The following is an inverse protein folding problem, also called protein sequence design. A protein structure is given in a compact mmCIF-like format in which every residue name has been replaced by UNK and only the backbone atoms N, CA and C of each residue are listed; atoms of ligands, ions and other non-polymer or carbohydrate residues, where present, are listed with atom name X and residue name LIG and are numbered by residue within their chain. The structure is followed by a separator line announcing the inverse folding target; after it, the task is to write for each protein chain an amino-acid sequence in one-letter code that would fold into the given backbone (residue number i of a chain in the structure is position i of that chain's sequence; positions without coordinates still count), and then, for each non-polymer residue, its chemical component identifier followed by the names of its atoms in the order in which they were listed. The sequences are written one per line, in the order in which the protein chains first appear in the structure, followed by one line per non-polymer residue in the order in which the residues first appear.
data_IF_854634790568
#
_entry.id   IF_854634790568
#
_cell.length_a   1.000
_cell.length_b   1.000
_cell.length_c   1.000
_cell.angle_alpha   90.00
_cell.angle_beta   90.00
_cell.angle_gamma   90.00
#
_symmetry.space_group_name_H-M   'P 1'
#
loop_
_entity.id
_entity.type
_entity.pdbx_description
1 polymer ?
#
# COMPACT_ATOMS: atom_id res chain seq x y z
N UNK A 1 -3.17 -12.55 -2.96
CA UNK A 1 -4.40 -11.57 -3.04
C UNK A 1 -4.40 -11.01 -3.90
N UNK A 2 -5.01 -10.65 -5.22
CA UNK A 2 -5.05 -10.06 -6.57
C UNK A 2 -5.59 -9.00 -6.38
N UNK A 3 -4.80 -7.89 -7.09
CA UNK A 3 -6.20 -6.14 -7.24
C UNK A 3 -6.35 -5.57 -6.19
N UNK A 4 -5.73 -5.68 -4.96
CA UNK A 4 -6.49 -4.55 -3.92
C UNK A 4 -5.07 -5.04 -2.86
N UNK A 5 -3.82 -4.41 -3.06
CA UNK A 5 -2.85 -4.06 -2.01
C UNK A 5 -3.09 -2.94 -1.12
N UNK A 6 -3.45 -1.92 -1.44
CA UNK A 6 -3.73 -1.08 -0.33
C UNK A 6 -5.14 -1.05 0.26
N UNK A 7 -5.41 -0.83 1.65
CA UNK A 7 -6.00 -0.52 2.75
C UNK A 7 -5.98 0.78 3.25
N UNK A 8 -7.10 0.97 4.07
CA UNK A 8 -7.62 2.63 4.91
C UNK A 8 -7.68 1.87 6.54
N UNK A 9 -7.58 2.80 7.81
CA UNK A 9 -7.65 2.25 8.82
C UNK A 9 -9.16 3.22 9.62
N UNK A 10 -9.73 2.59 10.49
CA UNK A 10 -10.71 3.87 11.19
C UNK A 10 -10.98 3.06 12.54
N UNK A 11 -11.22 4.39 13.60
CA UNK A 11 -11.06 3.76 15.16
C UNK A 11 -12.21 4.63 16.01
N UNK A 12 -12.07 4.07 16.83
CA UNK A 12 -13.25 3.90 17.70
C UNK A 12 -12.83 5.47 18.29
N UNK A 13 -11.66 5.74 18.73
CA UNK A 13 -10.94 7.75 19.24
C UNK A 13 -11.58 8.49 17.83
N UNK A 14 -12.47 7.96 16.79
CA UNK A 14 -12.88 9.42 15.93
C UNK A 14 -14.93 9.24 16.26
N UNK A 15 -15.00 10.64 15.52
CA UNK A 15 -16.24 10.26 15.77
C UNK A 15 -16.99 9.37 14.90
N UNK A 16 -18.21 9.22 14.86
CA UNK A 16 -19.34 8.31 13.64
C UNK A 16 -19.13 9.36 12.41
N UNK A 17 -19.37 10.28 12.25
CA UNK A 17 -19.63 10.94 11.46
C UNK A 17 -18.13 11.12 10.01
N UNK A 18 -16.80 11.32 11.17
CA UNK A 18 -15.53 11.15 10.64
C UNK A 18 -15.16 9.90 9.68
N UNK A 19 -15.67 8.96 10.60
CA UNK A 19 -15.60 7.55 10.29
C UNK A 19 -16.50 7.26 8.78
N UNK A 20 -17.85 7.99 8.97
CA UNK A 20 -18.45 7.31 8.03
C UNK A 20 -18.02 8.67 6.53
N UNK A 21 -17.53 9.80 6.71
CA UNK A 21 -16.88 10.68 5.89
C UNK A 21 -15.38 9.85 5.38
N UNK A 22 -14.54 9.30 6.03
CA UNK A 22 -14.02 8.40 5.98
C UNK A 22 -13.92 7.19 4.61
N UNK A 23 -14.78 6.46 5.09
CA UNK A 23 -15.21 5.20 4.19
C UNK A 23 -15.86 5.44 3.06
N UNK A 24 -16.78 6.47 2.74
CA UNK A 24 -16.98 7.41 1.79
C UNK A 24 -16.00 7.63 1.03
N UNK A 25 -15.16 8.59 1.53
CA UNK A 25 -13.76 9.17 0.55
C UNK A 25 -13.10 8.08 -0.10
N UNK A 26 -12.73 7.09 0.73
CA UNK A 26 -11.94 5.91 0.44
C UNK A 26 -12.60 5.44 -0.52
N UNK A 27 -13.49 4.74 -0.51
CA UNK A 27 -14.52 3.57 -1.57
C UNK A 27 -14.46 4.42 -2.55
N UNK A 28 -14.31 5.62 -2.82
CA UNK A 28 -14.58 6.63 -3.89
C UNK A 28 -13.53 6.56 -4.76
N UNK A 29 -12.51 6.47 -4.06
CA UNK A 29 -11.37 6.20 -4.51
C UNK A 29 -10.99 4.61 -4.96
N UNK A 30 -11.27 3.68 -4.94
CA UNK A 30 -11.12 2.42 -5.10
C UNK A 30 -10.40 1.48 -3.96
N UNK A 31 -10.51 2.09 -2.89
CA UNK A 31 -10.22 1.40 -1.83
C UNK A 31 -11.30 -0.11 -1.58
N UNK A 32 -10.98 -1.21 -1.03
CA UNK A 32 -11.80 -2.19 -0.99
C UNK A 32 -11.92 -2.55 0.16
N UNK A 33 -10.97 -1.74 0.78
CA UNK A 33 -10.24 -3.01 2.39
C UNK A 33 -9.78 -2.07 3.37
N UNK A 34 -10.32 -2.50 4.55
CA UNK A 34 -10.31 -1.08 5.92
C UNK A 34 -9.52 -2.46 7.58
N UNK A 35 -9.15 -1.45 7.76
CA UNK A 35 -8.82 -1.74 9.29
C UNK A 35 -9.33 -0.98 10.55
N UNK A 36 -9.67 -1.99 11.44
CA UNK A 36 -9.87 -1.48 12.79
C UNK A 36 -9.97 -2.03 13.88
N UNK A 37 -9.53 -1.34 14.95
CA UNK A 37 -8.90 -2.15 16.18
C UNK A 37 -10.33 -2.48 17.47
N UNK A 38 -11.18 -3.13 17.70
CA UNK A 38 -11.90 -2.77 18.66
C UNK A 38 -11.51 -3.07 20.07
N UNK A 39 -10.11 -3.31 19.94
CA UNK A 39 -9.31 -3.25 21.34
C UNK A 39 -9.03 -1.66 21.95
N UNK A 40 -9.12 -1.14 21.18
CA UNK A 40 -9.25 0.47 21.58
C UNK A 40 -9.83 1.04 22.79
N UNK A 41 -9.50 1.99 23.39
CA UNK A 41 -10.37 2.89 24.56
C UNK A 41 -10.78 4.34 23.82
N UNK A 42 -11.58 4.97 23.44
CA UNK A 42 -13.30 4.61 24.02
C UNK A 42 -13.68 3.35 22.87
N UNK A 43 -14.12 2.17 23.98
CA UNK A 43 -14.78 1.40 22.79
C UNK A 43 -15.97 1.74 21.50
N UNK A 44 -16.26 0.78 20.77
CA UNK A 44 -17.27 1.15 19.55
C UNK A 44 -18.48 0.87 20.18
N UNK A 45 -19.93 1.72 20.35
CA UNK A 45 -21.11 1.78 21.19
C UNK A 45 -21.62 0.52 20.03
N UNK A 46 -22.15 -0.55 20.05
CA UNK A 46 -22.39 -1.57 18.97
C UNK A 46 -23.73 -1.02 18.08
N UNK A 47 -24.06 -0.47 18.42
CA UNK A 47 -25.28 1.12 17.31
C UNK A 47 -24.32 1.80 16.83
N UNK A 48 -22.97 2.21 16.84
CA UNK A 48 -22.27 2.69 16.40
C UNK A 48 -21.94 1.90 15.28
N UNK A 49 -21.03 0.69 15.52
CA UNK A 49 -20.50 -0.28 14.71
C UNK A 49 -21.52 -0.74 13.53
N UNK A 50 -22.75 -1.27 14.10
CA UNK A 50 -23.80 -1.22 13.08
C UNK A 50 -23.95 -0.33 11.69
N UNK A 51 -23.92 0.71 11.96
CA UNK A 51 -23.99 1.71 10.81
C UNK A 51 -22.93 2.08 10.30
N UNK A 52 -21.38 1.78 11.04
CA UNK A 52 -20.04 1.83 10.30
C UNK A 52 -20.21 0.28 9.55
N UNK A 53 -20.19 -0.86 10.09
CA UNK A 53 -20.66 -1.94 9.09
C UNK A 53 -21.49 -1.88 7.74
N UNK A 54 -22.67 -1.61 8.09
CA UNK A 54 -23.55 -1.32 7.13
C UNK A 54 -22.81 0.08 5.96
N UNK A 55 -21.97 1.12 6.34
CA UNK A 55 -22.04 1.42 5.36
C UNK A 55 -20.51 0.98 4.14
N UNK A 56 -19.81 0.29 5.32
CA UNK A 56 -18.71 -0.59 4.33
C UNK A 56 -19.31 -1.55 4.13
N UNK A 57 -20.19 -2.15 4.03
CA UNK A 57 -21.22 -3.33 3.14
C UNK A 57 -21.93 -2.81 2.22
N UNK A 58 -22.16 -1.97 2.34
CA UNK A 58 -22.59 -0.88 1.03
C UNK A 58 -22.05 -0.48 -0.08
N UNK A 59 -20.70 -0.10 0.67
CA UNK A 59 -19.46 0.42 -0.82
C UNK A 59 -18.67 -0.51 -0.63
N UNK A 60 -19.06 -2.09 -0.34
CA UNK A 60 -18.05 -3.51 -0.63
C UNK A 60 -16.82 -3.28 -0.37
N UNK A 61 -16.67 -2.32 0.89
CA UNK A 61 -15.28 -2.15 2.20
C UNK A 61 -15.43 -3.61 2.67
N UNK A 62 -14.52 -4.76 2.64
CA UNK A 62 -14.08 -5.59 3.43
C UNK A 62 -13.17 -5.32 4.68
N UNK A 63 -13.59 -5.29 5.69
CA UNK A 63 -13.16 -4.85 7.26
C UNK A 63 -12.33 -5.85 7.81
N UNK A 64 -11.24 -5.87 8.41
CA UNK A 64 -10.54 -6.59 9.24
C UNK A 64 -10.40 -5.86 10.52
N UNK A 65 -10.95 -6.92 11.10
CA UNK A 65 -11.24 -6.66 12.93
C UNK A 65 -10.41 -6.75 14.31
N UNK A 66 -9.78 -6.04 14.33
CA UNK A 66 -8.35 -6.96 15.42
C UNK A 66 -9.08 -6.68 16.77
N UNK A 67 -9.18 -7.68 17.61
CA UNK A 67 -9.67 -8.51 18.57
C UNK A 67 -8.98 -8.98 19.39
N UNK A 68 -9.63 -8.95 20.81
CA UNK A 68 -8.68 -9.95 22.15
C UNK A 68 -9.94 -10.52 22.57
N UNK A 69 -9.89 -11.69 23.65
CA UNK A 69 -10.79 -12.05 24.63
C UNK A 69 -12.02 -10.90 25.12
N UNK A 70 -11.07 -10.25 26.04
CA UNK A 70 -12.26 -9.19 26.89
C UNK A 70 -13.17 -8.83 25.49
N UNK A 71 -12.62 -8.51 24.25
CA UNK A 71 -13.61 -8.16 23.46
C UNK A 71 -14.62 -9.06 22.78
N UNK A 72 -14.40 -10.24 22.57
CA UNK A 72 -15.23 -11.01 22.83
C UNK A 72 -16.26 -11.54 23.52
N UNK A 73 -15.76 -10.98 24.71
CA UNK A 73 -16.74 -11.18 25.68
C UNK A 73 -17.57 -10.15 25.85
N UNK A 74 -17.24 -9.23 25.43
CA UNK A 74 -17.96 -7.51 25.52
C UNK A 74 -18.95 -7.51 24.42
N UNK A 75 -18.67 -8.31 23.65
CA UNK A 75 -19.24 -8.15 22.18
C UNK A 75 -20.27 -9.44 22.13
N UNK A 76 -19.74 -10.81 22.32
CA UNK A 76 -20.34 -11.54 22.00
C UNK A 76 -20.20 -12.38 20.26
N UNK A 77 -20.10 -13.51 20.27
CA UNK A 77 -19.80 -14.22 18.79
C UNK A 77 -20.60 -13.89 17.79
N UNK A 78 -22.28 -14.19 18.52
CA UNK A 78 -22.76 -13.98 17.35
C UNK A 78 -23.11 -12.33 17.19
N UNK A 79 -22.57 -11.51 17.29
CA UNK A 79 -22.64 -10.27 17.19
C UNK A 79 -21.40 -9.87 16.55
N UNK A 80 -20.19 -10.41 16.15
CA UNK A 80 -19.09 -9.94 15.59
C UNK A 80 -19.23 -10.93 14.64
N UNK A 81 -19.80 -12.03 14.52
CA UNK A 81 -20.53 -12.81 13.31
C UNK A 81 -21.48 -11.97 12.39
N UNK A 82 -22.69 -11.40 13.04
CA UNK A 82 -23.63 -10.13 12.55
C UNK A 82 -23.04 -8.86 11.87
N UNK A 83 -22.08 -8.46 12.23
CA UNK A 83 -21.15 -7.53 12.00
C UNK A 83 -20.55 -8.17 10.72
N UNK A 84 -20.43 -9.42 10.35
CA UNK A 84 -19.95 -9.80 8.84
C UNK A 84 -18.69 -9.23 8.47
N UNK A 85 -17.35 -9.05 9.80
CA UNK A 85 -16.22 -8.57 9.18
C UNK A 85 -15.45 -9.91 8.22
N UNK A 86 -14.75 -9.05 6.97
CA UNK A 86 -14.06 -10.03 5.98
C UNK A 86 -12.72 -10.57 6.64
N UNK A 87 -12.46 -10.51 7.71
CA UNK A 87 -11.12 -10.84 8.42
C UNK A 87 -11.12 -10.29 9.77
N UNK A 88 -10.51 -11.44 10.89
CA UNK A 88 -10.63 -11.01 12.23
C UNK A 88 -9.44 -11.18 12.55
N UNK A 89 -8.41 -10.50 13.20
CA UNK A 89 -6.90 -10.79 13.24
C UNK A 89 -7.36 -10.39 15.07
N UNK A 90 -6.59 -11.72 15.35
CA UNK A 90 -7.07 -12.25 16.74
C UNK A 90 -5.47 -12.07 17.37
N UNK A 91 -5.18 -10.91 18.74
CA UNK A 91 -4.34 -10.27 18.87
C UNK A 91 -3.45 -11.74 19.97
N UNK A 92 -4.75 -11.18 21.23
CA UNK A 92 -4.47 -12.49 22.23
C UNK A 92 -5.67 -13.39 22.95
N UNK A 93 -5.57 -14.01 23.83
CA UNK A 93 -6.30 -14.63 24.51
C UNK A 93 -7.36 -15.66 23.77
N UNK A 94 -8.00 -16.12 22.72
CA UNK A 94 -8.70 -16.82 21.75
C UNK A 94 -7.96 -18.03 21.72
N UNK A 95 -8.92 -19.66 22.17
CA UNK A 95 -8.88 -20.95 22.29
C UNK A 95 -8.44 -20.79 20.63
N UNK A 96 -7.68 -21.95 20.00
CA UNK A 96 -7.86 -22.51 19.18
C UNK A 96 -9.48 -23.32 18.18
N UNK A 97 -10.17 -23.64 19.17
CA UNK A 97 -11.48 -23.61 19.12
C UNK A 97 -12.40 -22.70 18.67
N UNK A 98 -12.13 -21.47 19.06
CA UNK A 98 -12.88 -19.83 19.31
C UNK A 98 -12.77 -19.52 17.98
N UNK A 99 -11.07 -19.72 17.47
CA UNK A 99 -10.67 -19.46 16.50
C UNK A 99 -10.85 -19.96 15.23
N UNK A 100 -11.50 -21.28 15.06
CA UNK A 100 -12.13 -22.32 14.74
C UNK A 100 -13.58 -21.98 14.16
N UNK A 101 -13.97 -21.61 15.09
CA UNK A 101 -15.36 -21.18 15.30
C UNK A 101 -15.64 -19.60 14.47
N UNK A 102 -14.76 -18.77 14.75
CA UNK A 102 -15.06 -17.48 13.85
C UNK A 102 -13.74 -17.66 12.39
N UNK A 103 -13.53 -18.27 12.10
CA UNK A 103 -12.79 -18.74 10.90
C UNK A 103 -13.56 -19.09 9.76
N UNK A 104 -14.90 -19.68 10.13
CA UNK A 104 -16.18 -20.52 9.52
C UNK A 104 -17.20 -18.82 8.66
N UNK A 105 -16.73 -17.88 9.11
CA UNK A 105 -17.81 -16.80 8.76
C UNK A 105 -16.76 -15.45 7.93
N UNK A 106 -15.36 -15.67 8.46
CA UNK A 106 -14.53 -14.46 8.40
C UNK A 106 -13.03 -15.46 8.11
N UNK A 107 -12.02 -14.67 7.40
CA UNK A 107 -10.84 -14.67 7.32
C UNK A 107 -9.94 -15.00 8.52
N UNK A 108 -9.38 -15.87 9.05
CA UNK A 108 -8.35 -15.59 10.63
C UNK A 108 -7.25 -14.63 10.12
N UNK A 109 -6.80 -14.11 10.83
CA UNK A 109 -5.74 -12.94 10.89
C UNK A 109 -4.85 -12.95 11.92
N UNK A 110 -3.70 -14.02 11.83
CA UNK A 110 -2.63 -13.94 13.30
C UNK A 110 -1.56 -12.81 13.22
N UNK A 111 -1.48 -13.32 14.01
CA UNK A 111 0.49 -11.87 14.33
C UNK A 111 1.33 -12.56 13.66
N UNK A 112 2.04 -11.85 12.30
CA UNK A 112 3.21 -12.20 12.36
C UNK A 112 4.46 -12.61 12.67
N UNK A 113 4.55 -11.99 13.63
CA UNK A 113 5.84 -11.78 14.36
C UNK A 113 5.55 -12.93 15.29
N UNK A 114 4.53 -13.62 15.54
CA UNK A 114 4.13 -14.75 16.59
C UNK A 114 4.07 -15.82 16.01
N UNK A 115 3.76 -15.97 15.14
CA UNK A 115 3.12 -17.69 13.98
C UNK A 115 3.48 -17.97 13.73
N UNK A 116 3.65 -19.91 14.54
CA UNK A 116 4.34 -20.38 13.95
C UNK A 116 3.82 -21.83 13.69
N UNK A 117 4.76 -22.87 13.06
CA UNK A 117 4.55 -24.28 12.56
C UNK A 117 3.64 -25.11 13.88
N UNK A 118 3.85 -25.09 14.83
CA UNK A 118 2.87 -25.50 16.47
C UNK A 118 1.64 -25.25 16.10
N UNK A 119 1.41 -23.47 16.23
CA UNK A 119 0.03 -22.93 16.40
C UNK A 119 -0.70 -23.19 14.79
N UNK A 120 -0.17 -23.50 13.77
CA UNK A 120 -0.73 -23.33 12.64
C UNK A 120 -1.37 -25.08 12.61
N UNK A 121 -0.39 -26.02 13.37
CA UNK A 121 -1.00 -27.05 13.69
C UNK A 121 -2.38 -27.81 14.34
N UNK A 122 -2.24 -26.79 15.62
CA UNK A 122 -3.10 -26.86 16.57
C UNK A 122 -4.46 -26.38 15.99
N UNK A 123 -4.09 -25.53 15.25
CA UNK A 123 -5.06 -24.95 14.60
C UNK A 123 -5.89 -25.63 13.15
N UNK A 124 -5.25 -26.47 12.76
CA UNK A 124 -5.85 -27.33 11.74
C UNK A 124 -6.31 -28.20 12.75
N UNK A 125 -5.89 -29.13 13.79
CA UNK A 125 -6.27 -29.63 14.41
C UNK A 125 -7.91 -29.49 15.21
N UNK A 126 -8.02 -27.82 15.88
CA UNK A 126 -9.39 -27.70 16.37
C UNK A 126 -10.13 -27.19 14.90
N UNK A 127 -9.78 -27.49 13.39
CA UNK A 127 -10.61 -27.16 12.19
C UNK A 127 -10.85 -26.22 11.23
N UNK A 128 -9.57 -25.35 11.72
CA UNK A 128 -9.13 -24.30 11.25
C UNK A 128 -9.09 -24.54 9.72
N UNK A 129 -9.52 -23.61 8.40
CA UNK A 129 -9.13 -24.00 7.19
C UNK A 129 -7.71 -23.09 6.76
N UNK A 130 -6.63 -23.83 6.55
CA UNK A 130 -5.37 -22.83 6.95
C UNK A 130 -5.34 -21.97 5.48
N UNK A 131 -5.98 -22.46 4.89
CA UNK A 131 -6.46 -21.68 3.07
C UNK A 131 -6.98 -20.37 3.12
N UNK A 132 -7.34 -20.13 4.75
CA UNK A 132 -8.52 -18.43 4.76
C UNK A 132 -7.24 -17.88 5.74
N UNK A 133 -6.32 -18.39 6.46
CA UNK A 133 -5.45 -18.15 7.31
C UNK A 133 -4.66 -16.86 6.99
N UNK A 134 -4.38 -15.56 6.86
CA UNK A 134 -3.48 -14.41 6.78
C UNK A 134 -2.43 -14.10 7.85
N UNK A 135 -1.49 -13.33 7.94
CA UNK A 135 -0.59 -12.63 9.02
C UNK A 135 -0.56 -11.42 8.72
N UNK A 136 -1.03 -10.58 9.80
CA UNK A 136 -0.62 -9.31 10.20
C UNK A 136 0.48 -8.72 10.95
N UNK A 137 1.18 -8.15 10.66
CA UNK A 137 2.55 -7.27 11.36
C UNK A 137 1.91 -6.20 12.30
N UNK A 138 2.63 -6.18 13.50
CA UNK A 138 2.01 -4.63 14.04
C UNK A 138 2.48 -3.74 12.94
N UNK A 139 1.49 -2.08 13.61
CA UNK A 139 2.04 -1.05 14.07
C UNK A 139 2.38 -0.38 14.97
N UNK A 140 3.71 0.38 15.01
CA UNK A 140 4.09 1.00 16.61
C UNK A 140 4.34 1.78 16.48
N UNK A 141 3.02 2.58 17.86
CA UNK A 141 3.13 3.89 17.86
C UNK A 141 4.15 4.92 18.48
N UNK A 142 5.34 3.87 19.24
CA UNK A 142 6.37 4.16 19.60
C UNK A 142 7.63 4.52 18.89
N UNK A 143 8.05 5.99 18.86
CA UNK A 143 9.00 6.08 17.50
C UNK A 143 10.81 5.02 17.91
N UNK A 144 11.19 4.49 17.44
CA UNK A 144 12.62 3.42 17.33
C UNK A 144 11.85 2.02 17.48
N UNK A 145 10.67 1.67 17.55
CA UNK A 145 10.10 0.71 17.81
C UNK A 145 9.69 -0.18 16.64
N UNK A 146 9.43 0.15 15.63
CA UNK A 146 9.14 -0.51 14.36
C UNK A 146 10.19 -1.62 14.28
N UNK A 147 9.73 -2.61 13.04
CA UNK A 147 10.76 -3.26 12.81
C UNK A 147 11.65 -3.41 11.59
N UNK A 148 12.80 -3.91 11.28
CA UNK A 148 13.96 -3.56 10.27
C UNK A 148 12.55 -4.87 9.00
N UNK A 149 13.64 -3.89 8.15
CA UNK A 149 12.97 -4.90 6.77
C UNK A 149 14.13 -6.65 6.50
N UNK A 150 14.99 -6.54 7.33
CA UNK A 150 15.44 -7.98 7.31
C UNK A 150 14.56 -8.76 7.88
N UNK A 151 14.19 -8.53 8.98
CA UNK A 151 13.23 -8.90 9.77
C UNK A 151 12.30 -9.36 9.36
N UNK A 152 11.53 -8.67 9.03
CA UNK A 152 10.26 -8.22 7.96
C UNK A 152 10.09 -9.47 6.63
N UNK A 153 11.34 -9.41 6.15
CA UNK A 153 11.24 -9.98 4.21
C UNK A 153 11.76 -11.60 5.23
N UNK A 154 12.53 -12.24 6.23
CA UNK A 154 12.56 -13.18 6.54
C UNK A 154 11.38 -13.91 7.40
N UNK A 155 10.60 -13.57 7.91
CA UNK A 155 9.15 -13.71 8.41
C UNK A 155 8.01 -13.80 7.19
N UNK A 156 8.08 -13.11 5.83
CA UNK A 156 7.25 -13.04 4.91
C UNK A 156 7.44 -14.17 4.19
N UNK A 157 8.54 -14.37 3.74
CA UNK A 157 9.20 -15.26 2.84
C UNK A 157 8.98 -16.65 3.58
N UNK A 158 9.68 -16.60 5.41
CA UNK A 158 8.64 -18.05 5.80
C UNK A 158 7.05 -18.68 5.69
N UNK A 159 6.35 -17.47 6.30
CA UNK A 159 5.10 -17.60 6.01
C UNK A 159 4.50 -17.76 4.60
N UNK A 160 5.09 -17.33 3.13
CA UNK A 160 4.40 -17.67 2.17
C UNK A 160 4.87 -18.93 1.55
N UNK A 161 6.22 -19.50 2.19
CA UNK A 161 6.65 -20.82 1.76
C UNK A 161 4.89 -21.66 2.64
N UNK A 162 4.58 -21.43 3.67
CA UNK A 162 3.03 -22.33 3.94
C UNK A 162 1.92 -21.78 3.18
N UNK A 163 2.21 -20.99 1.92
CA UNK A 163 1.15 -20.26 1.44
C UNK A 163 0.14 -19.27 2.29
N UNK A 164 0.79 -18.65 2.98
CA UNK A 164 0.18 -17.62 4.07
C UNK A 164 0.66 -16.20 3.64
N UNK A 165 -0.63 -15.41 3.37
CA UNK A 165 -0.53 -13.90 2.98
C UNK A 165 -0.03 -13.06 4.22
N UNK A 166 0.89 -12.08 3.82
CA UNK A 166 1.29 -11.10 4.95
C UNK A 166 0.51 -9.90 4.58
N UNK A 167 0.12 -8.80 5.80
CA UNK A 167 -0.21 -7.74 5.78
C UNK A 167 0.94 -6.46 6.64
N UNK A 168 0.61 -5.56 6.43
CA UNK A 168 1.78 -4.47 7.33
C UNK A 168 1.09 -3.31 7.19
N UNK A 169 1.83 -2.46 8.12
CA UNK A 169 1.28 -1.00 8.19
C UNK A 169 1.87 -0.08 7.80
N UNK A 170 1.65 1.25 6.78
CA UNK A 170 2.51 2.45 6.55
C UNK A 170 1.85 3.55 7.62
N UNK A 171 2.62 4.65 7.90
CA UNK A 171 2.31 5.86 8.03
C UNK A 171 1.55 6.78 7.37
N UNK A 172 -0.45 7.35 7.99
CA UNK A 172 -0.43 8.33 7.30
C UNK A 172 0.24 9.89 7.43
N UNK A 173 -0.78 10.47 7.31
CA UNK A 173 -0.70 12.22 7.70
C UNK A 173 -1.43 12.97 8.78
N UNK A 174 -2.32 12.52 9.23
CA UNK A 174 -2.89 12.53 10.06
C UNK A 174 -3.01 11.38 11.03
N UNK A 175 -2.10 11.63 11.75
CA UNK A 175 -1.56 10.58 13.15
C UNK A 175 -2.58 10.06 13.93
N UNK A 176 -2.87 9.48 14.33
CA UNK A 176 -3.51 8.54 15.46
C UNK A 176 -3.27 9.36 16.63
N UNK A 177 -3.75 9.03 17.57
CA UNK A 177 -4.02 9.76 19.16
C UNK A 177 -3.31 8.35 19.73
N UNK A 178 -2.69 8.57 21.38
CA UNK A 178 -2.37 9.74 21.67
C UNK A 178 -0.95 10.01 21.51
N UNK A 179 -0.27 9.64 20.68
CA UNK A 179 1.57 9.39 20.41
C UNK A 179 1.87 10.64 19.13
N UNK A 180 0.66 10.30 18.27
CA UNK A 180 0.86 11.40 17.12
C UNK A 180 2.23 11.12 16.14
N UNK A 181 2.92 9.73 16.43
CA UNK A 181 4.11 9.45 15.74
C UNK A 181 4.05 8.74 14.96
N UNK A 182 3.04 8.74 14.02
CA UNK A 182 2.31 7.50 12.66
C UNK A 182 2.83 6.37 13.04
N UNK A 183 1.97 5.30 12.39
CA UNK A 183 1.64 4.22 12.88
C UNK A 183 2.51 2.84 11.39
N UNK A 184 3.75 2.74 11.65
CA UNK A 184 3.88 2.21 10.47
C UNK A 184 4.24 0.72 11.22
N UNK A 185 4.84 -0.56 10.26
CA UNK A 185 5.28 -1.78 10.53
C UNK A 185 6.62 -1.42 10.67
N UNK A 186 7.33 -0.93 9.61
CA UNK A 186 8.64 -0.63 9.41
C UNK A 186 9.41 0.84 9.77
N UNK A 187 10.47 0.83 10.72
CA UNK A 187 10.64 2.36 11.19
C UNK A 187 11.45 2.83 10.59
N UNK A 188 12.14 2.56 9.31
CA UNK A 188 12.69 2.95 8.72
C UNK A 188 11.86 3.84 7.65
N UNK A 189 10.51 3.44 7.05
CA UNK A 189 9.38 4.02 7.01
C UNK A 189 8.48 5.20 7.75
N UNK A 190 9.14 5.31 8.79
CA UNK A 190 7.57 6.08 9.73
C UNK A 190 7.18 7.29 9.01
N UNK A 191 8.74 8.14 9.11
CA UNK A 191 8.33 9.75 7.68
C UNK A 191 8.98 9.71 6.09
N UNK A 192 8.68 8.56 6.11
CA UNK A 192 8.42 8.77 4.09
C UNK A 192 6.73 8.94 3.94
N UNK A 193 6.80 9.08 2.56
CA UNK A 193 5.34 9.67 2.00
C UNK A 193 4.84 8.13 2.02
N UNK A 194 3.57 8.13 2.11
CA UNK A 194 2.72 7.03 2.48
C UNK A 194 2.77 5.98 1.44
N UNK A 195 2.51 6.60 -0.32
CA UNK A 195 2.96 5.47 -1.23
C UNK A 195 4.54 4.94 -1.34
N UNK A 196 5.53 6.02 -0.89
CA UNK A 196 6.87 5.22 -0.98
C UNK A 196 7.13 4.25 -0.04
N UNK A 197 6.48 4.13 1.04
CA UNK A 197 6.68 3.68 1.91
C UNK A 197 5.85 2.06 1.45
N UNK A 198 4.41 2.58 1.17
CA UNK A 198 3.79 1.03 0.38
C UNK A 198 4.39 0.64 -0.63
N UNK A 199 5.06 1.10 -1.80
CA UNK A 199 5.70 0.48 -2.42
C UNK A 199 7.19 0.01 -1.94
N UNK A 200 7.65 0.63 -0.93
CA UNK A 200 8.50 -0.25 -0.23
C UNK A 200 8.27 -1.47 0.41
N UNK A 201 7.43 -1.69 1.03
CA UNK A 201 6.80 -2.78 1.95
C UNK A 201 6.41 -3.92 1.11
N UNK A 202 5.86 -3.68 -0.01
CA UNK A 202 5.19 -4.33 -1.15
C UNK A 202 6.17 -5.28 -2.06
N UNK A 203 7.23 -4.06 -2.35
CA UNK A 203 8.18 -4.84 -3.11
C UNK A 203 9.30 -5.71 -2.25
N UNK A 204 9.83 -4.66 -1.43
CA UNK A 204 11.00 -4.81 -0.77
C UNK A 204 10.88 -6.13 0.46
N UNK A 205 10.02 -5.54 1.34
CA UNK A 205 9.64 -6.31 2.55
C UNK A 205 8.53 -7.97 1.97
N UNK A 206 8.10 -7.98 0.68
CA UNK A 206 7.14 -9.02 0.06
C UNK A 206 5.57 -9.15 1.25
N UNK A 207 5.26 -7.79 1.29
CA UNK A 207 4.27 -7.83 1.50
C UNK A 207 3.08 -7.88 0.60
N UNK A 208 1.82 -8.67 0.75
CA UNK A 208 0.71 -9.06 -0.19
C UNK A 208 -0.01 -8.11 -0.06
N UNK A 209 -0.54 -6.74 1.12
CA UNK A 209 -0.96 -5.53 1.23
C UNK A 209 -0.94 -4.60 2.31
N UNK A 210 -0.97 -3.90 2.18
CA UNK A 210 -0.41 -2.36 3.42
C UNK A 210 -1.76 -1.85 3.70
N UNK A 211 -1.91 -1.27 5.07
CA UNK A 211 -3.15 -0.62 5.05
C UNK A 211 -2.21 0.77 5.58
N UNK A 212 -2.57 1.64 5.53
CA UNK A 212 -2.66 3.23 6.12
C UNK A 212 -3.10 2.85 8.03
N UNK A 213 -1.85 2.79 8.76
CA UNK A 213 -2.44 2.57 10.33
C UNK A 213 -2.64 4.05 11.11
N UNK A 214 -2.55 5.32 10.53
CA UNK A 214 -3.31 6.17 10.61
C UNK A 214 -4.39 6.95 10.35
N UNK A 215 -5.16 7.99 10.91
CA UNK A 215 -6.72 8.22 10.70
C UNK A 215 -6.87 8.43 9.37
N UNK A 216 -5.51 9.46 8.87
CA UNK A 216 -5.78 10.26 7.56
C UNK A 216 -4.56 10.19 6.54
N UNK A 217 -5.12 10.92 5.04
CA UNK A 217 -3.93 11.27 4.22
C UNK A 217 -4.69 11.74 3.31
N UNK A 218 -4.23 13.15 2.71
CA UNK A 218 -4.45 14.25 1.70
C UNK A 218 -4.74 13.15 0.93
N UNK A 219 -5.65 14.48 -0.22
CA UNK A 219 -6.55 13.76 -1.06
C UNK A 219 -5.31 13.21 -2.60
N UNK A 220 -4.55 14.37 -3.03
CA UNK A 220 -2.91 13.17 -3.14
C UNK A 220 -2.70 12.20 -2.84
N UNK A 221 -2.17 12.23 -1.23
CA UNK A 221 -1.89 10.82 -1.06
C UNK A 221 -2.62 9.46 -1.57
N UNK A 222 -4.03 9.95 -1.32
CA UNK A 222 -4.96 9.21 -1.47
C UNK A 222 -5.41 8.49 -2.39
N UNK A 223 -5.48 9.27 -3.48
CA UNK A 223 -5.15 8.76 -5.15
C UNK A 223 -3.87 8.24 -5.63
N UNK A 224 -2.64 8.94 -5.02
CA UNK A 224 -1.80 8.35 -5.29
C UNK A 224 -1.06 6.56 -4.90
N UNK A 225 -1.80 6.63 -3.61
CA UNK A 225 -2.16 5.30 -3.34
C UNK A 225 -3.08 4.13 -3.83
N UNK A 226 -4.16 4.60 -3.83
CA UNK A 226 -5.42 4.07 -4.64
C UNK A 226 -4.63 3.39 -6.30
N UNK A 227 -3.76 4.41 -6.75
CA UNK A 227 -2.96 3.52 -8.04
C UNK A 227 -2.32 2.65 -7.88
N UNK A 228 -2.20 2.01 -6.70
CA UNK A 228 -0.72 1.03 -6.53
C UNK A 228 -2.09 -0.36 -6.88
N UNK A 229 -3.03 -0.01 -6.08
CA UNK A 229 -4.27 -1.43 -6.83
C UNK A 229 -4.25 -1.38 -8.43
N UNK A 230 -3.86 -0.61 -9.31
CA UNK A 230 -3.81 -1.02 -10.82
C UNK A 230 -2.36 -0.71 -10.78
N UNK A 231 -1.34 -1.65 -10.26
CA UNK A 231 -0.21 -1.48 -10.21
C UNK A 231 0.61 -0.37 -10.86
N UNK A 232 0.06 0.86 -10.61
CA UNK A 232 0.69 2.50 -11.39
C UNK A 232 1.13 3.25 -10.19
N UNK A 233 2.34 3.48 -10.62
CA UNK A 233 3.12 4.32 -9.43
C UNK A 233 2.88 5.91 -10.14
N UNK A 234 2.63 6.50 -9.33
CA UNK A 234 2.88 8.24 -9.51
C UNK A 234 3.83 9.01 -9.34
N UNK A 235 4.47 9.31 -10.31
CA UNK A 235 5.30 10.43 -9.98
C UNK A 235 5.06 11.69 -10.17
N UNK A 236 5.40 13.10 -9.55
CA UNK A 236 5.06 14.33 -9.19
C UNK A 236 6.59 14.66 -10.27
N UNK A 237 6.72 15.40 -11.06
CA UNK A 237 7.15 15.80 -12.10
C UNK A 237 6.98 17.30 -12.76
N UNK A 238 8.12 18.26 -13.06
CA UNK A 238 8.36 19.31 -13.96
C UNK A 238 8.07 18.44 -15.41
N UNK A 239 7.32 18.25 -16.54
CA UNK A 239 7.40 17.84 -17.55
C UNK A 239 6.38 18.50 -18.66
N UNK A 240 6.68 18.39 -19.95
CA UNK A 240 5.81 18.66 -21.06
C UNK A 240 4.09 18.05 -20.80
N UNK A 241 3.14 19.06 -21.38
CA UNK A 241 1.87 18.32 -21.24
C UNK A 241 1.89 17.21 -22.05
N UNK A 242 2.69 16.74 -23.31
CA UNK A 242 2.13 15.68 -23.61
C UNK A 242 2.80 14.45 -23.24
N UNK A 243 3.28 14.90 -21.93
CA UNK A 243 3.91 13.48 -21.20
C UNK A 243 3.21 13.43 -19.95
N UNK A 244 2.46 14.06 -19.41
CA UNK A 244 1.96 14.61 -17.88
C UNK A 244 0.31 13.56 -18.54
N UNK A 245 -0.29 13.34 -17.19
CA UNK A 245 -1.41 12.07 -16.85
C UNK A 245 -2.40 11.44 -17.77
N UNK A 246 -0.65 10.81 -18.55
CA UNK A 246 -1.10 9.53 -19.43
C UNK A 246 0.07 8.42 -18.75
N UNK A 247 -0.71 7.47 -18.57
CA UNK A 247 -0.03 6.31 -18.45
C UNK A 247 1.41 5.43 -19.79
N UNK A 248 2.06 5.54 -19.08
CA UNK A 248 3.45 4.54 -19.49
C UNK A 248 4.09 3.80 -18.69
N UNK A 249 4.57 2.59 -19.72
CA UNK A 249 5.22 1.44 -19.12
C UNK A 249 6.62 1.50 -19.36
N UNK A 250 7.46 0.82 -18.31
CA UNK A 250 8.92 0.14 -18.37
C UNK A 250 8.85 -0.55 -19.39
N UNK A 251 9.76 -0.91 -19.86
CA UNK A 251 9.68 -2.26 -20.61
C UNK A 251 10.21 -3.27 -19.46
N UNK A 252 9.99 -4.56 -20.27
CA UNK A 252 10.21 -5.68 -19.77
C UNK A 252 11.53 -6.02 -19.30
N UNK A 253 12.64 -5.89 -20.45
CA UNK A 253 13.90 -5.65 -20.34
C UNK A 253 14.26 -4.29 -19.98
N UNK A 254 14.15 -4.15 -18.19
CA UNK A 254 14.65 -2.92 -17.31
C UNK A 254 16.41 -3.03 -17.54
N UNK A 255 16.69 -1.31 -17.56
CA UNK A 255 17.68 -1.31 -17.37
C UNK A 255 18.09 -0.73 -16.09
N UNK A 256 19.29 -0.69 -15.61
CA UNK A 256 19.83 -0.21 -14.33
C UNK A 256 20.28 0.97 -14.43
N UNK A 257 19.91 1.66 -15.87
CA UNK A 257 20.82 3.22 -16.15
C UNK A 257 19.30 3.68 -16.03
N UNK A 258 18.20 3.50 -16.74
CA UNK A 258 17.03 4.68 -17.21
C UNK A 258 16.00 3.90 -17.28
N UNK A 259 15.23 3.98 -16.74
CA UNK A 259 13.35 3.50 -16.93
C UNK A 259 12.87 3.78 -18.79
N UNK A 260 12.52 2.75 -19.61
CA UNK A 260 12.31 2.96 -21.01
C UNK A 260 10.57 2.92 -21.11
N UNK A 261 10.11 3.99 -21.70
CA UNK A 261 8.94 4.41 -22.21
C UNK A 261 8.91 4.02 -23.70
N UNK A 262 8.85 2.87 -23.96
CA UNK A 262 8.98 2.92 -25.61
C UNK A 262 7.43 3.28 -26.53
N UNK A 263 6.59 3.02 -26.12
CA UNK A 263 5.08 3.70 -26.38
C UNK A 263 4.74 5.36 -26.90
N UNK A 264 5.62 5.76 -26.23
CA UNK A 264 5.57 7.63 -26.38
C UNK A 264 6.71 7.70 -27.77
N UNK A 265 7.55 6.69 -28.12
CA UNK A 265 8.03 6.96 -30.17
C UNK A 265 6.69 7.18 -30.63
N UNK A 266 5.94 6.30 -30.79
CA UNK A 266 4.32 6.19 -31.47
C UNK A 266 3.89 7.91 -30.83
N UNK A 267 3.10 7.92 -30.10
CA UNK A 267 2.38 8.44 -28.77
C UNK A 267 2.55 9.92 -29.14
N UNK A 268 4.20 10.20 -29.48
CA UNK A 268 4.10 11.41 -29.53
C UNK A 268 5.20 12.30 -30.96
N UNK A 269 4.55 11.43 -32.01
CA UNK A 269 4.95 11.05 -33.65
C UNK A 269 3.81 12.67 -34.37
N UNK A 270 4.77 13.41 -34.31
CA UNK A 270 4.35 14.41 -35.43
C UNK A 270 4.55 15.41 -34.43
N UNK A 271 4.69 15.63 -33.15
CA UNK A 271 4.63 16.29 -31.80
C UNK A 271 6.02 16.82 -31.85
N UNK A 272 6.05 18.23 -31.64
CA UNK A 272 7.55 19.00 -30.94
C UNK A 272 7.85 18.93 -30.30
N UNK A 273 8.83 18.72 -29.14
CA UNK A 273 8.92 18.51 -27.18
C UNK A 273 10.44 19.01 -27.51
N UNK A 274 10.60 20.42 -27.03
CA UNK A 274 11.55 20.93 -26.68
C UNK A 274 12.19 20.69 -25.61
N UNK A 275 13.49 19.87 -25.44
CA UNK A 275 14.61 19.81 -24.83
C UNK A 275 15.65 20.24 -24.53
N UNK A 276 16.87 20.32 -23.87
CA UNK A 276 18.26 20.74 -23.42
C UNK A 276 19.06 19.83 -23.74
N UNK A 277 20.18 20.00 -24.26
CA UNK A 277 20.94 18.93 -24.12
C UNK A 277 21.79 19.56 -22.96
N UNK A 278 22.95 18.38 -22.65
CA UNK A 278 23.76 18.23 -21.19
C UNK A 278 23.72 16.62 -20.87
N UNK A 279 24.47 17.01 -19.45
CA UNK A 279 24.51 15.92 -18.66
C UNK A 279 23.07 15.86 -18.33
N UNK A 280 23.03 14.36 -18.01
CA UNK A 280 21.34 14.00 -17.19
C UNK A 280 21.56 13.37 -16.06
N UNK A 281 20.99 13.96 -15.02
CA UNK A 281 20.96 13.34 -13.50
C UNK A 281 19.87 12.28 -13.52
N UNK A 282 19.85 11.92 -12.21
CA UNK A 282 19.16 10.48 -11.74
C UNK A 282 17.65 11.95 -11.89
N UNK A 283 16.72 11.25 -12.38
CA UNK A 283 15.30 11.94 -12.29
C UNK A 283 14.72 13.05 -13.55
N UNK A 284 15.58 13.15 -14.33
CA UNK A 284 15.60 13.75 -15.65
C UNK A 284 15.00 12.97 -16.89
N UNK A 285 13.66 13.38 -17.24
CA UNK A 285 13.18 13.46 -17.90
C UNK A 285 13.95 13.43 -19.77
N UNK A 286 13.84 11.82 -20.18
CA UNK A 286 15.10 12.83 -21.54
C UNK A 286 14.30 12.00 -22.86
N UNK A 287 14.19 12.90 -23.85
CA UNK A 287 13.49 12.25 -25.21
C UNK A 287 15.15 12.12 -26.31
N UNK A 288 14.60 10.71 -27.12
CA UNK A 288 15.43 10.61 -28.13
C UNK A 288 14.94 11.54 -29.40
N UNK A 289 16.22 12.28 -29.49
CA UNK A 289 16.28 13.15 -30.76
C UNK A 289 16.16 12.62 -32.51
N UNK A 290 15.55 13.70 -33.24
CA UNK A 290 15.39 12.96 -34.57
C UNK A 290 16.78 12.19 -35.24
N UNK A 291 17.53 12.51 -34.92
CA UNK A 291 18.98 11.86 -35.13
C UNK A 291 19.42 10.90 -34.13
N UNK A 292 18.77 10.13 -33.36
CA UNK A 292 18.39 9.08 -33.00
C UNK A 292 17.79 8.23 -33.68
N UNK A 293 17.14 8.24 -34.65
CA UNK A 293 16.51 7.50 -35.31
C UNK A 293 15.59 6.70 -34.76
N UNK A 294 15.51 4.93 -35.17
CA UNK A 294 14.09 4.17 -34.39
C UNK A 294 14.02 4.84 -32.58
N UNK A 295 14.83 5.60 -32.39
CA UNK A 295 14.61 5.76 -30.56
C UNK A 295 14.30 7.14 -30.57
N UNK A 296 14.04 8.21 -31.76
CA UNK A 296 13.43 9.56 -31.61
C UNK A 296 12.31 9.22 -30.88
N UNK A 297 11.74 10.35 -30.43
CA UNK A 297 10.91 10.54 -28.96
C UNK A 297 10.61 9.14 -28.15
N UNK A 298 11.53 8.48 -27.90
CA UNK A 298 11.24 7.44 -26.54
C UNK A 298 11.51 8.33 -25.55
N UNK A 299 11.01 8.25 -24.37
CA UNK A 299 10.79 9.00 -23.11
C UNK A 299 11.97 7.91 -22.24
N UNK A 300 12.99 8.50 -21.79
CA UNK A 300 13.78 7.92 -20.73
C UNK A 300 13.73 8.57 -19.46
N UNK A 301 13.47 7.69 -18.26
CA UNK A 301 13.75 8.19 -17.22
C UNK A 301 15.17 8.02 -16.53
N UNK A 302 16.32 9.03 -16.48
CA UNK A 302 17.42 8.54 -15.26
C UNK A 302 17.45 7.76 -14.19
N UNK A 303 18.10 6.92 -14.31
CA UNK A 303 18.15 6.33 -12.54
C UNK A 303 19.64 6.79 -11.59
N UNK A 304 20.55 6.94 -12.76
CA UNK A 304 21.80 7.26 -12.68
C UNK A 304 22.71 8.89 -13.30
N UNK A 305 23.20 9.15 -12.39
CA UNK A 305 23.85 10.35 -13.41
C UNK A 305 24.52 9.55 -15.19
N UNK A 306 24.13 10.49 -15.98
CA UNK A 306 24.60 9.95 -17.46
C UNK A 306 25.17 10.98 -18.20
N UNK A 307 26.47 11.09 -19.06
CA UNK A 307 27.49 11.72 -19.55
C UNK A 307 26.26 12.34 -20.49
N UNK A 308 26.45 13.42 -21.17
CA UNK A 308 25.91 14.62 -22.30
C UNK A 308 25.88 13.15 -23.68
N UNK A 309 24.32 13.09 -24.25
CA UNK A 309 24.34 12.80 -25.58
C UNK A 309 23.33 13.93 -26.69
N UNK A 310 24.31 13.87 -27.61
CA UNK A 310 23.41 14.81 -28.52
C UNK A 310 22.59 14.38 -29.22
N UNK A 311 21.96 12.80 -28.89
CA UNK A 311 20.70 12.25 -29.61
C UNK A 311 20.19 12.70 -28.62
N UNK A 312 19.52 12.96 -27.49
CA UNK A 312 18.92 13.03 -26.65
C UNK A 312 18.58 14.34 -25.93
N UNK A 313 17.90 15.00 -25.24
CA UNK A 313 17.16 15.97 -25.12
C UNK A 313 16.65 16.30 -23.77
N UNK A 314 16.94 16.81 -22.49
CA UNK A 314 16.45 16.57 -21.21
C UNK A 314 14.88 17.76 -21.30
N UNK A 315 13.84 17.40 -21.17
CA UNK A 315 12.76 17.59 -21.06
C UNK A 315 11.92 18.32 -20.02
N UNK A 316 12.26 17.36 -18.71
CA UNK A 316 12.08 17.82 -17.33
C UNK A 316 12.32 17.01 -16.89
N UNK A 317 11.66 16.63 -15.31
CA UNK A 317 13.06 16.22 -14.13
C UNK A 317 11.60 15.72 -13.38
N UNK A 318 11.46 14.33 -12.56
CA UNK A 318 11.41 14.29 -11.46
C UNK A 318 11.21 14.78 -10.18
N UNK A 319 10.32 15.04 -9.56
CA UNK A 319 10.27 15.70 -8.60
C UNK A 319 11.39 14.98 -7.34
N UNK A 320 12.25 16.12 -6.70
CA UNK A 320 13.32 15.78 -5.81
C UNK A 320 12.40 14.11 -4.50
N UNK A 321 11.18 14.89 -4.20
CA UNK A 321 10.52 14.18 -3.10
C UNK A 321 10.02 12.94 -3.75
N UNK A 322 10.17 12.48 -5.64
CA UNK A 322 9.77 10.83 -5.97
C UNK A 322 10.69 10.39 -6.42
N UNK A 323 12.27 11.10 -6.11
CA UNK A 323 13.03 10.15 -6.99
C UNK A 323 13.68 8.80 -6.10
N UNK A 324 12.66 8.58 -5.03
CA UNK A 324 13.01 7.10 -4.06
C UNK A 324 12.09 6.20 -5.05
N UNK A 325 10.91 6.71 -5.86
CA UNK A 325 10.23 5.93 -6.39
C UNK A 325 10.49 5.12 -7.75
N UNK A 326 11.38 5.49 -8.11
CA UNK A 326 12.14 5.31 -9.50
C UNK A 326 12.69 3.88 -9.22
N UNK A 327 13.11 3.42 -8.37
CA UNK A 327 13.64 2.20 -8.15
C UNK A 327 12.74 0.75 -7.71
N UNK A 328 11.35 1.57 -7.98
CA UNK A 328 10.50 0.65 -7.74
C UNK A 328 9.91 0.34 -9.06
N UNK A 329 9.71 1.25 -10.36
CA UNK A 329 9.20 0.99 -11.70
C UNK A 329 9.52 -0.36 -12.77
N UNK A 330 9.56 -1.26 -12.59
CA UNK A 330 9.72 -2.74 -12.71
C UNK A 330 9.11 -3.70 -12.36
N UNK A 331 8.99 -4.55 -13.67
CA UNK A 331 8.00 -5.91 -13.01
C UNK A 331 6.51 -5.70 -12.77
N UNK A 332 6.37 -5.75 -11.70
CA UNK A 332 4.71 -5.53 -11.33
C UNK A 332 3.89 -4.25 -11.03
N UNK A 333 5.55 -3.34 -10.99
CA UNK A 333 5.41 -1.83 -11.10
C UNK A 333 5.93 -1.42 -12.15
N UNK A 334 5.75 -2.00 -13.57
CA UNK A 334 6.84 -1.13 -14.38
C UNK A 334 5.41 -0.24 -15.13
N UNK A 335 4.48 -0.04 -14.41
CA UNK A 335 3.13 1.23 -15.08
C UNK A 335 3.60 2.48 -14.47
N UNK A 336 3.46 3.57 -14.61
CA UNK A 336 4.11 4.84 -14.14
C UNK A 336 2.95 5.85 -14.68
N UNK A 337 2.52 7.04 -14.13
CA UNK A 337 2.03 8.24 -14.37
C UNK A 337 3.12 9.69 -13.66
N UNK A 338 3.32 10.13 -14.91
CA UNK A 338 3.46 12.22 -14.69
C UNK A 338 2.55 12.74 -14.53
N UNK A 339 2.52 12.91 -13.14
CA UNK A 339 1.96 14.44 -12.71
C UNK A 339 2.89 15.68 -12.32
N UNK A 340 1.90 16.70 -12.69
CA UNK A 340 2.75 18.37 -12.58
C UNK A 340 2.81 18.04 -11.19
N UNK A 341 4.38 18.46 -10.75
CA UNK A 341 4.82 19.22 -9.48
C UNK A 341 3.92 20.27 -9.44
N UNK A 342 3.44 20.80 -7.91
CA UNK A 342 3.48 21.60 -7.27
C UNK A 342 4.06 22.70 -7.01
#
# INVERSE_FOLDING_TARGET
MKGQVVGFSFYSNQSLDDNLARIERFSQQGFGYAFTSLNLTPHYEPAELDLIMAACHEKGVQVMADINEARLDCYGLDRLQAWGFGSLRVDAGLTPQQMAVLSQSSHLVLNASTLTGPLLEELAQAGVDLSRVWAAHNYYPKVYSGLSQAYILAQNQRLHALGIPCLAFVSGQVARGPYFDGLCTVEQTRHWPSQQAALYLLSQCQVDRVYIGDCDVSQDQLRRLASLNDGLVELRAQAPQALLDQVWSNRPDASNWVIRASETRQALRGQEVVGQPGPRQRGDLVLGQANYGSYANELEICLRDLPVDDRQAIVGQVASSDLGLLDYIRGDWSRFRLSLSE
#
